data_IF_347262711406
#
_entry.id   IF_347262711406
#
_cell.length_a   1.000
_cell.length_b   1.000
_cell.length_c   1.000
_cell.angle_alpha   90.00
_cell.angle_beta   90.00
_cell.angle_gamma   90.00
#
_symmetry.space_group_name_H-M   'P 1'
#
loop_
_entity.id
_entity.type
_entity.pdbx_description
1 polymer ?
#
# COMPACT_ATOMS: atom_id res chain seq x y z
N UNK A 1 -29.58 4.23 10.94
CA UNK A 1 -28.90 3.33 10.01
C UNK A 1 -27.49 4.20 9.88
N UNK A 2 -26.15 3.76 10.15
CA UNK A 2 -25.39 4.65 9.49
C UNK A 2 -24.82 4.44 8.50
N UNK A 3 -25.04 5.80 7.34
CA UNK A 3 -24.32 5.27 6.13
C UNK A 3 -23.09 4.91 5.92
N UNK A 4 -22.60 4.06 5.47
CA UNK A 4 -21.56 3.04 5.24
C UNK A 4 -21.45 3.59 3.75
N UNK A 5 -20.07 4.45 3.29
CA UNK A 5 -19.85 4.30 1.99
C UNK A 5 -19.26 3.45 1.08
N UNK A 6 -18.97 3.55 -0.06
CA UNK A 6 -18.61 2.14 -0.70
C UNK A 6 -17.91 3.13 -2.42
N UNK A 7 -16.14 2.90 -2.25
CA UNK A 7 -15.55 3.75 -3.00
C UNK A 7 -14.78 2.35 -3.67
N UNK A 8 -14.90 2.49 -4.94
CA UNK A 8 -14.14 1.79 -5.96
C UNK A 8 -12.74 2.24 -6.49
N UNK A 9 -12.03 1.75 -6.95
CA UNK A 9 -11.01 1.87 -7.33
C UNK A 9 -11.02 3.25 -7.76
N UNK A 10 -11.68 3.45 -8.92
CA UNK A 10 -11.86 4.57 -10.08
C UNK A 10 -12.03 5.96 -9.41
N UNK A 11 -12.93 5.49 -7.83
CA UNK A 11 -12.92 7.05 -6.63
C UNK A 11 -11.74 7.21 -5.77
N UNK A 12 -11.29 5.42 -5.89
CA UNK A 12 -10.05 6.33 -5.27
C UNK A 12 -8.63 6.55 -5.84
N UNK A 13 -8.60 6.26 -7.25
CA UNK A 13 -7.78 6.76 -8.30
C UNK A 13 -7.76 8.11 -8.16
N UNK A 14 -8.82 8.89 -7.44
CA UNK A 14 -9.41 10.42 -8.09
C UNK A 14 -8.88 11.03 -6.26
N UNK A 15 -8.70 10.52 -5.75
CA UNK A 15 -8.80 10.67 -4.02
C UNK A 15 -7.49 10.36 -3.55
N UNK A 16 -6.41 9.32 -3.94
CA UNK A 16 -5.48 9.40 -3.57
C UNK A 16 -4.44 9.16 -4.62
N UNK A 17 -3.44 10.05 -4.82
CA UNK A 17 -2.40 9.76 -5.78
C UNK A 17 -0.91 9.50 -5.10
N UNK A 18 0.08 9.31 -6.07
CA UNK A 18 1.41 8.85 -5.23
C UNK A 18 2.22 9.94 -5.63
N UNK A 19 2.20 10.97 -4.29
CA UNK A 19 2.01 12.09 -4.26
C UNK A 19 3.29 12.53 -3.02
N UNK A 20 3.90 13.67 -2.64
CA UNK A 20 4.35 14.04 -1.33
C UNK A 20 3.60 14.26 0.14
N UNK A 21 2.29 14.06 -0.55
CA UNK A 21 1.52 13.88 0.43
C UNK A 21 1.18 12.37 0.98
N UNK A 22 0.88 11.36 -0.46
CA UNK A 22 0.85 10.23 0.08
C UNK A 22 2.17 9.55 1.16
N UNK A 23 3.59 10.37 0.53
CA UNK A 23 4.84 9.79 1.40
C UNK A 23 4.86 10.19 2.24
N UNK A 24 4.12 11.86 2.96
CA UNK A 24 4.44 11.81 4.05
C UNK A 24 3.02 11.34 5.54
N UNK A 25 2.45 10.41 4.40
CA UNK A 25 1.10 9.99 5.25
C UNK A 25 1.78 8.62 5.86
N UNK A 26 2.73 7.65 4.86
CA UNK A 26 3.62 6.75 5.20
C UNK A 26 4.68 7.34 6.27
N UNK A 27 5.53 8.03 5.55
CA UNK A 27 6.05 7.96 7.47
C UNK A 27 5.49 8.61 8.47
N UNK A 28 4.82 9.64 8.39
CA UNK A 28 3.80 9.50 9.82
C UNK A 28 3.50 8.33 10.19
N UNK A 29 2.66 7.43 9.47
CA UNK A 29 2.71 5.78 10.16
C UNK A 29 4.00 5.32 10.32
N UNK A 30 5.01 5.22 9.67
CA UNK A 30 6.22 4.56 10.28
C UNK A 30 6.69 5.35 11.89
N UNK A 31 6.35 6.95 12.08
CA UNK A 31 7.04 7.46 12.98
C UNK A 31 5.85 6.94 14.36
N UNK A 32 4.71 7.05 13.92
CA UNK A 32 3.46 6.04 14.46
C UNK A 32 4.06 4.90 15.49
N UNK A 33 3.97 3.91 14.16
CA UNK A 33 4.86 3.06 14.55
C UNK A 33 5.90 2.70 15.74
N UNK A 34 6.89 3.57 15.67
CA UNK A 34 8.11 4.13 16.40
C UNK A 34 7.45 4.53 17.99
N UNK A 35 6.86 5.26 17.76
CA UNK A 35 7.16 6.38 18.94
C UNK A 35 5.52 6.28 20.04
N UNK A 36 4.56 5.53 19.08
CA UNK A 36 3.42 5.29 19.70
C UNK A 36 2.55 3.75 20.09
N UNK A 37 1.91 3.69 21.03
CA UNK A 37 1.54 2.21 21.67
C UNK A 37 0.29 1.80 20.15
N UNK A 38 1.00 1.44 18.86
CA UNK A 38 0.43 1.02 17.97
C UNK A 38 -0.19 -0.56 18.09
N UNK A 39 -1.24 -0.46 17.93
CA UNK A 39 -1.69 -2.57 17.69
C UNK A 39 -2.03 -2.47 16.81
N UNK A 40 -0.93 -3.79 16.23
CA UNK A 40 -0.51 -4.57 15.06
C UNK A 40 -0.67 -6.08 15.09
N UNK A 41 -1.77 -6.62 15.02
CA UNK A 41 -1.34 -8.13 15.18
C UNK A 41 -0.80 -9.06 14.67
N UNK A 42 -0.42 -9.92 14.11
CA UNK A 42 0.26 -11.04 13.29
C UNK A 42 -0.42 -10.82 12.16
N UNK A 43 -0.51 -10.90 11.05
CA UNK A 43 -0.60 -11.12 9.92
C UNK A 43 -1.27 -12.56 9.57
N UNK A 44 -2.54 -12.98 9.92
CA UNK A 44 -3.28 -13.77 8.93
C UNK A 44 -2.99 -14.07 7.96
N UNK A 45 -2.51 -15.23 7.04
CA UNK A 45 -2.05 -16.10 6.40
C UNK A 45 -2.70 -17.02 6.53
N UNK A 46 -3.28 -17.41 4.88
CA UNK A 46 -4.20 -18.68 3.58
C UNK A 46 -3.57 -18.35 2.91
N UNK A 47 -3.04 -19.84 2.71
CA UNK A 47 -2.47 -20.33 0.91
C UNK A 47 -3.16 -20.90 0.39
N UNK A 48 -3.07 -21.02 -0.29
CA UNK A 48 -4.39 -22.20 -1.68
C UNK A 48 -3.38 -22.73 -2.78
N UNK A 49 -2.39 -23.64 -2.02
CA UNK A 49 -1.65 -24.46 -3.41
C UNK A 49 -1.82 -24.80 -4.35
N UNK A 50 -3.21 -25.10 -4.35
CA UNK A 50 -3.94 -25.47 -5.50
C UNK A 50 -3.73 -24.42 -7.07
N UNK A 51 -4.00 -23.28 -6.35
CA UNK A 51 -3.83 -22.00 -7.54
C UNK A 51 -2.80 -21.35 -7.45
N UNK A 52 -1.97 -21.69 -6.66
CA UNK A 52 -1.02 -20.92 -6.13
C UNK A 52 -1.50 -19.29 -5.65
N UNK A 53 -1.78 -20.04 -4.78
CA UNK A 53 -2.82 -18.29 -4.26
C UNK A 53 -2.29 -18.29 -2.85
N UNK A 54 -2.46 -17.23 -2.35
CA UNK A 54 -2.38 -16.72 -0.86
C UNK A 54 -3.40 -15.49 -0.71
N UNK A 55 -3.62 -15.35 0.43
CA UNK A 55 -4.74 -14.57 1.51
C UNK A 55 -4.38 -13.99 2.28
N UNK A 56 -3.34 -12.37 2.80
CA UNK A 56 -3.19 -12.61 3.52
C UNK A 56 -4.55 -11.08 4.32
N UNK A 57 -4.77 -11.45 5.84
CA UNK A 57 -5.39 -10.27 6.78
C UNK A 57 -4.69 -9.53 7.21
N UNK A 58 -4.67 -8.14 6.86
CA UNK A 58 -3.89 -7.15 7.98
C UNK A 58 -4.94 -6.37 8.23
N UNK A 59 -3.90 -5.77 10.06
CA UNK A 59 -5.15 -4.89 10.70
C UNK A 59 -4.07 -3.83 11.24
N UNK A 60 -4.49 -2.73 11.81
CA UNK A 60 -3.58 -1.65 12.70
C UNK A 60 -4.70 -1.00 13.32
N UNK A 61 -4.51 -0.50 14.60
CA UNK A 61 -5.17 0.75 15.07
C UNK A 61 -3.86 1.53 16.02
N UNK A 62 -3.99 2.65 15.02
CA UNK A 62 -3.29 3.74 15.30
C UNK A 62 -3.91 4.46 16.56
N UNK A 63 -3.21 4.84 17.74
CA UNK A 63 -3.46 5.93 18.32
C UNK A 63 -3.58 7.18 17.94
N UNK A 64 -5.06 7.66 18.13
CA UNK A 64 -5.04 9.52 17.84
C UNK A 64 -6.12 9.38 16.27
N UNK A 65 -6.08 8.37 15.18
CA UNK A 65 -6.77 8.11 14.74
C UNK A 65 -8.41 7.90 14.83
N UNK A 66 -9.71 8.61 14.00
CA UNK A 66 -10.53 8.02 14.49
C UNK A 66 -11.20 6.68 14.43
N UNK A 67 -10.59 5.83 13.15
CA UNK A 67 -10.89 4.91 12.65
C UNK A 67 -9.29 3.88 12.28
N UNK A 68 -9.61 2.32 11.98
CA UNK A 68 -8.83 1.53 11.85
C UNK A 68 -9.44 0.68 10.70
N UNK A 69 -8.47 -0.08 9.74
CA UNK A 69 -8.48 -0.59 8.55
C UNK A 69 -8.44 -2.34 8.72
N UNK A 70 -8.95 -2.93 7.81
CA UNK A 70 -8.46 -4.21 7.88
C UNK A 70 -8.10 -4.51 6.29
N UNK A 71 -7.16 -4.74 5.97
CA UNK A 71 -6.71 -5.11 4.34
C UNK A 71 -6.93 -6.66 4.19
N UNK A 72 -7.95 -7.06 3.33
CA UNK A 72 -7.86 -8.27 2.82
C UNK A 72 -7.11 -8.10 1.21
N UNK A 73 -5.85 -8.53 1.27
CA UNK A 73 -5.09 -8.74 0.14
C UNK A 73 -4.86 -10.45 -0.24
N UNK A 74 -5.41 -10.69 -1.83
CA UNK A 74 -5.29 -11.69 -2.49
C UNK A 74 -3.90 -11.29 -3.65
N UNK A 75 -3.09 -12.78 -2.86
CA UNK A 75 -2.05 -12.80 -4.66
C UNK A 75 -2.49 -14.45 -5.12
N UNK A 76 -2.76 -14.10 -6.14
CA UNK A 76 -2.86 -15.60 -6.89
C UNK A 76 -1.79 -15.41 -8.47
N UNK A 77 -1.02 -15.75 -8.18
CA UNK A 77 0.15 -16.12 -9.13
C UNK A 77 -0.03 -16.86 -10.47
N UNK A 78 -0.62 -17.73 -10.90
CA UNK A 78 -0.95 -17.62 -12.25
C UNK A 78 -2.38 -16.60 -13.06
N UNK A 79 -2.94 -16.03 -12.34
CA UNK A 79 -4.08 -15.25 -12.80
C UNK A 79 -4.01 -14.44 -14.12
N UNK A 80 -2.27 -14.04 -14.68
CA UNK A 80 -2.71 -13.97 -15.62
C UNK A 80 -2.20 -14.40 -16.91
N UNK A 81 -2.45 -15.83 -16.57
CA UNK A 81 -3.05 -16.81 -17.76
C UNK A 81 -4.23 -16.89 -18.03
N UNK A 82 -4.91 -16.49 -17.16
CA UNK A 82 -6.26 -16.30 -17.36
C UNK A 82 -7.04 -14.68 -17.64
N UNK A 83 -5.55 -13.94 -17.70
CA UNK A 83 -6.28 -12.48 -18.14
C UNK A 83 -6.81 -11.55 -16.94
N UNK A 84 -6.21 -12.10 -15.65
CA UNK A 84 -6.52 -11.56 -14.23
C UNK A 84 -5.57 -11.05 -13.88
N UNK A 85 -4.99 -9.40 -13.18
CA UNK A 85 -3.96 -9.26 -12.15
C UNK A 85 -4.04 -10.65 -11.23
N UNK A 86 -2.43 -10.95 -11.06
CA UNK A 86 -2.22 -11.56 -9.77
C UNK A 86 -2.07 -11.08 -8.44
N UNK A 87 -2.44 -9.91 -8.21
CA UNK A 87 -2.80 -9.24 -6.85
C UNK A 87 -3.57 -8.13 -7.06
N UNK A 88 -4.51 -8.50 -5.78
CA UNK A 88 -5.44 -7.65 -5.63
C UNK A 88 -6.04 -7.90 -3.93
N UNK A 89 -7.35 -7.02 -4.02
CA UNK A 89 -7.99 -6.82 -2.45
C UNK A 89 -8.87 -5.78 -2.23
N UNK A 90 -9.45 -5.79 -0.94
CA UNK A 90 -9.93 -4.85 -0.40
C UNK A 90 -9.57 -4.71 1.17
N UNK A 91 -9.65 -3.03 1.76
CA UNK A 91 -10.13 -2.81 2.69
C UNK A 91 -11.43 -2.57 3.12
N UNK A 92 -11.56 -2.64 4.80
CA UNK A 92 -12.90 -2.52 5.58
C UNK A 92 -12.13 -1.42 6.15
N UNK A 93 -12.90 0.11 6.48
CA UNK A 93 -12.66 1.11 7.60
C UNK A 93 -13.55 0.44 8.47
N UNK A 94 -13.26 0.50 9.45
CA UNK A 94 -14.04 0.78 10.81
C UNK A 94 -13.84 1.92 12.21
N UNK A 95 -15.01 2.57 12.56
CA UNK A 95 -14.94 3.42 13.83
C UNK A 95 -14.00 2.81 15.17
N UNK A 96 -13.23 3.43 15.36
CA UNK A 96 -11.99 3.14 16.45
C UNK A 96 -13.07 3.39 17.52
N UNK A 97 -13.89 4.06 17.65
CA UNK A 97 -14.64 3.91 19.28
C UNK A 97 -16.39 3.39 19.34
N UNK A 98 -16.63 2.78 17.73
CA UNK A 98 -18.15 2.06 17.70
C UNK A 98 -17.39 0.96 17.22
N UNK A 99 -17.11 0.09 16.31
CA UNK A 99 -16.60 -0.18 15.40
C UNK A 99 -17.59 -0.93 14.20
N UNK A 100 -17.78 -0.01 14.32
CA UNK A 100 -18.99 0.54 13.01
C UNK A 100 -18.52 0.49 12.02
N UNK A 101 -18.66 -0.09 11.13
CA UNK A 101 -18.44 -0.03 9.39
C UNK A 101 -18.33 1.41 8.95
N UNK A 102 -17.61 2.02 8.16
CA UNK A 102 -17.86 3.18 7.93
C UNK A 102 -17.52 3.48 6.30
N UNK A 103 -16.20 2.78 6.02
CA UNK A 103 -16.42 2.48 4.47
C UNK A 103 -15.92 1.15 3.95
N UNK A 104 -16.23 0.32 2.87
CA UNK A 104 -15.86 -0.52 2.24
C UNK A 104 -14.97 0.18 1.02
N UNK A 105 -13.59 -0.27 1.02
CA UNK A 105 -12.67 0.22 -0.65
C UNK A 105 -12.62 -1.10 -1.17
N UNK A 106 -13.17 -0.75 -2.67
CA UNK A 106 -13.15 -2.10 -3.42
C UNK A 106 -11.68 -1.63 -4.29
N UNK A 107 -10.65 -1.10 -4.18
CA UNK A 107 -9.31 -1.01 -4.34
C UNK A 107 -8.75 -2.29 -5.18
N UNK A 108 -8.64 -2.82 -5.25
CA UNK A 108 -8.60 -3.91 -6.05
C UNK A 108 -6.81 -4.09 -5.95
N UNK A 109 -6.36 -3.64 -4.54
CA UNK A 109 -4.90 -3.33 -4.65
C UNK A 109 -4.24 -2.31 -4.98
N UNK A 110 -4.91 -1.35 -5.53
CA UNK A 110 -4.46 0.03 -5.52
C UNK A 110 -3.90 1.13 -4.70
N UNK A 111 -4.52 0.76 -3.65
CA UNK A 111 -3.32 1.36 -2.70
C UNK A 111 -2.88 0.89 -1.71
N UNK A 112 -2.31 -0.58 -2.08
CA UNK A 112 -1.44 -1.07 -1.79
C UNK A 112 -0.30 -0.80 -2.82
N UNK A 113 -0.41 -0.78 -3.87
CA UNK A 113 0.42 -0.38 -4.79
C UNK A 113 1.08 0.94 -4.14
N UNK A 114 0.09 2.21 -3.96
CA UNK A 114 0.53 3.80 -3.72
C UNK A 114 1.66 3.18 -2.45
N UNK A 115 0.73 2.37 -1.22
CA UNK A 115 1.84 3.05 -0.12
C UNK A 115 3.13 1.84 -0.13
N UNK A 116 3.10 1.11 -1.04
CA UNK A 116 4.30 0.35 -1.29
C UNK A 116 5.32 1.03 -1.78
N UNK A 117 5.20 2.15 -3.04
CA UNK A 117 5.63 3.03 -3.54
C UNK A 117 6.65 4.11 -2.65
N UNK A 118 5.40 4.35 -1.91
CA UNK A 118 5.45 5.55 -0.90
C UNK A 118 6.58 5.28 -0.08
N UNK A 119 6.33 4.05 0.87
CA UNK A 119 6.75 3.16 1.75
C UNK A 119 8.26 3.18 1.28
N UNK A 120 8.69 3.02 -0.03
CA UNK A 120 10.25 3.27 -0.58
C UNK A 120 10.65 4.21 -0.50
N UNK A 121 9.89 5.39 -0.77
CA UNK A 121 10.52 6.66 -1.38
C UNK A 121 10.76 7.39 0.33
N UNK A 122 10.26 6.85 1.42
CA UNK A 122 10.46 7.35 2.27
C UNK A 122 11.33 6.74 3.17
N UNK A 123 11.89 5.47 3.05
CA UNK A 123 13.22 4.58 3.18
C UNK A 123 14.28 5.45 2.46
N UNK A 124 14.02 5.77 1.35
CA UNK A 124 15.52 6.39 0.09
C UNK A 124 15.11 7.98 0.77
N UNK A 125 14.27 8.65 1.22
CA UNK A 125 14.48 9.76 1.51
C UNK A 125 15.90 9.88 2.88
N UNK A 126 15.34 8.85 3.87
CA UNK A 126 16.51 9.08 4.97
C UNK A 126 17.54 8.22 4.94
N UNK A 127 17.25 7.41 3.90
CA UNK A 127 18.86 6.50 4.10
C UNK A 127 19.66 7.05 2.53
N UNK A 128 19.34 7.29 1.65
CA UNK A 128 20.30 7.27 0.44
C UNK A 128 20.81 8.62 0.85
N UNK A 129 21.75 9.09 -0.32
CA UNK A 129 22.00 9.88 -0.73
C UNK A 129 21.19 11.20 -1.30
N UNK A 130 21.55 12.53 -0.46
CA UNK A 130 20.80 13.52 -0.91
C UNK A 130 20.84 13.96 -2.74
N UNK A 131 22.01 13.48 -3.05
CA UNK A 131 22.33 13.71 -4.45
C UNK A 131 22.60 12.59 -5.46
N UNK A 132 22.03 11.27 -4.89
CA UNK A 132 21.32 10.28 -5.87
C UNK A 132 20.81 10.71 -6.81
N UNK A 133 21.34 10.38 -8.05
CA UNK A 133 20.89 10.86 -9.52
C UNK A 133 20.38 9.59 -10.32
N UNK A 134 21.22 8.06 -10.16
CA UNK A 134 20.68 7.09 -11.13
C UNK A 134 20.12 6.01 -9.88
N UNK A 135 19.23 5.52 -10.04
CA UNK A 135 18.11 4.24 -9.60
C UNK A 135 18.50 3.39 -10.59
N UNK A 136 18.98 1.71 -9.91
CA UNK A 136 18.96 0.59 -10.15
C UNK A 136 17.89 -0.10 -9.53
N UNK A 137 17.56 -0.78 -10.75
CA UNK A 137 15.93 -1.49 -10.80
C UNK A 137 15.84 -3.05 -10.97
N UNK A 138 15.66 -3.55 -9.86
CA UNK A 138 15.15 -4.90 -10.50
C UNK A 138 14.08 -5.58 -10.63
N UNK A 139 14.04 -6.15 -11.87
CA UNK A 139 11.93 -6.04 -12.53
C UNK A 139 12.03 -5.54 -13.07
N UNK A 140 10.60 -5.47 -13.79
CA UNK A 140 9.85 -4.87 -14.36
C UNK A 140 8.11 -4.56 -14.40
N UNK A 141 7.71 -4.74 -13.06
CA UNK A 141 6.44 -5.45 -13.04
C UNK A 141 6.15 -4.00 -12.58
N UNK A 142 4.55 -3.84 -12.13
CA UNK A 142 3.99 -2.35 -11.78
C UNK A 142 4.66 -2.14 -10.56
N UNK A 143 5.30 -2.62 -9.31
CA UNK A 143 5.96 -1.50 -8.97
C UNK A 143 7.27 -0.96 -8.98
N UNK A 144 7.84 -1.67 -10.06
CA UNK A 144 9.65 -1.14 -10.58
C UNK A 144 8.90 0.56 -11.45
N UNK A 145 8.15 0.65 -11.56
CA UNK A 145 7.70 1.93 -12.50
C UNK A 145 6.95 2.80 -11.15
N UNK A 146 6.10 2.23 -10.17
CA UNK A 146 5.63 3.14 -9.03
C UNK A 146 6.83 3.47 -8.26
N UNK A 147 7.68 2.83 -8.02
CA UNK A 147 9.06 2.64 -6.94
C UNK A 147 10.10 4.11 -7.66
N UNK A 148 10.18 3.99 -9.32
CA UNK A 148 11.04 4.97 -9.38
C UNK A 148 10.19 6.72 -9.77
N UNK A 149 8.78 6.04 -9.92
CA UNK A 149 8.09 7.74 -9.11
C UNK A 149 8.27 7.83 -8.30
N UNK A 150 8.15 7.52 -6.90
CA UNK A 150 7.92 7.36 -5.99
C UNK A 150 9.39 8.46 -5.74
N UNK A 151 10.45 7.96 -6.06
CA UNK A 151 12.19 8.34 -5.86
C UNK A 151 11.93 9.50 -6.35
N UNK A 152 11.82 9.64 -7.93
CA UNK A 152 11.70 11.13 -8.05
C UNK A 152 10.57 11.76 -7.72
N UNK A 153 10.35 12.00 -6.39
CA UNK A 153 9.33 12.55 -5.49
C UNK A 153 10.48 13.28 -4.49
N UNK A 154 11.67 12.05 -3.97
CA UNK A 154 12.18 12.42 -3.08
C UNK A 154 13.87 12.62 -3.27
N UNK A 155 14.45 12.29 -4.55
CA UNK A 155 15.83 12.36 -5.15
C UNK A 155 15.79 13.15 -6.64
N UNK A 156 16.93 13.58 -6.75
CA UNK A 156 16.79 14.42 -8.06
C UNK A 156 16.96 13.08 -9.21
N UNK A 157 16.55 12.14 -9.17
CA UNK A 157 17.01 10.94 -10.17
C UNK A 157 16.64 11.32 -11.27
N UNK A 158 17.83 10.80 -12.55
CA UNK A 158 18.04 11.58 -13.77
C UNK A 158 18.16 10.23 -14.77
N UNK A 159 18.56 9.15 -14.17
CA UNK A 159 18.81 7.87 -15.21
C UNK A 159 18.02 6.82 -14.18
N UNK A 160 17.93 5.93 -14.55
CA UNK A 160 16.66 4.33 -14.34
C UNK A 160 17.89 2.95 -15.07
N UNK A 161 18.63 2.41 -14.49
CA UNK A 161 18.93 1.15 -14.80
C UNK A 161 18.37 -0.19 -14.71
N UNK A 162 17.30 -0.96 -15.47
CA UNK A 162 16.56 -1.93 -15.33
C UNK A 162 17.17 -3.25 -15.83
N UNK A 163 17.26 -4.13 -14.77
CA UNK A 163 17.61 -5.48 -15.46
C UNK A 163 15.78 -6.41 -14.79
N UNK A 164 15.27 -7.17 -15.96
CA UNK A 164 14.26 -8.02 -15.24
C UNK A 164 14.38 -9.47 -16.41
#
# INVERSE_FOLDING_TARGET
MSRMTILTESDLRKIVTLDLEAVACVENAFRALATLPVAMPPILRLDIPEHRGEVDVKSAYVPGIDGFAVKISSGFFDNPKLGLPSGGGMMVLLSAKTGVVEALLLDNGYLTDIRTAAAGAVAARHLSREDSKVAAIFGAGLQAGLQLEALRLVRPIEEARIWA
#
